data_IF_417636049248
#
_entry.id   IF_417636049248
#
_cell.length_a   1.000
_cell.length_b   1.000
_cell.length_c   1.000
_cell.angle_alpha   90.00
_cell.angle_beta   90.00
_cell.angle_gamma   90.00
#
_symmetry.space_group_name_H-M   'P 1'
#
loop_
_entity.id
_entity.type
_entity.pdbx_description
1 polymer ?
#
# COMPACT_ATOMS: atom_id res chain seq x y z
N UNK A 1 39.43 -86.80 27.50
CA UNK A 1 40.27 -84.96 27.23
C UNK A 1 39.77 -83.93 27.79
N UNK A 2 40.66 -83.66 28.58
CA UNK A 2 40.41 -82.44 29.23
C UNK A 2 40.35 -81.02 28.22
N UNK A 3 39.54 -79.80 28.28
CA UNK A 3 39.64 -79.07 29.79
C UNK A 3 38.90 -78.22 29.58
N UNK A 4 38.57 -77.82 31.00
CA UNK A 4 38.31 -76.41 31.59
C UNK A 4 38.38 -75.14 30.91
N UNK A 5 37.17 -74.49 31.16
CA UNK A 5 36.68 -73.17 32.25
C UNK A 5 35.29 -72.27 31.92
N UNK A 6 35.30 -71.59 32.77
CA UNK A 6 33.83 -71.52 33.12
C UNK A 6 33.05 -69.71 32.86
N UNK A 7 32.04 -69.95 33.51
CA UNK A 7 31.27 -68.49 33.34
C UNK A 7 31.44 -67.40 32.51
N UNK A 8 30.22 -67.05 31.97
CA UNK A 8 29.83 -65.35 31.32
C UNK A 8 27.95 -65.48 31.33
N UNK A 9 27.57 -64.39 32.33
CA UNK A 9 26.38 -64.10 33.01
C UNK A 9 25.71 -63.49 31.61
N UNK A 10 24.58 -64.01 30.98
CA UNK A 10 23.86 -63.21 30.02
C UNK A 10 23.55 -61.96 30.55
N UNK A 11 23.68 -60.74 29.71
CA UNK A 11 23.40 -59.18 29.92
C UNK A 11 21.87 -59.28 29.68
N UNK A 12 20.88 -59.34 30.22
CA UNK A 12 19.30 -58.62 29.84
C UNK A 12 19.84 -57.13 29.31
N UNK A 13 19.57 -57.06 28.22
CA UNK A 13 19.45 -55.82 27.05
C UNK A 13 18.28 -55.38 27.57
N UNK A 14 18.16 -54.58 28.69
CA UNK A 14 16.62 -53.66 28.86
C UNK A 14 16.25 -52.99 27.03
N UNK A 15 14.92 -52.67 26.76
CA UNK A 15 14.65 -52.56 25.82
C UNK A 15 15.02 -50.99 25.69
N UNK A 16 15.33 -50.26 24.73
CA UNK A 16 15.46 -48.64 24.22
C UNK A 16 13.90 -48.40 24.12
N UNK A 17 13.91 -47.11 25.78
CA UNK A 17 12.95 -46.80 25.55
C UNK A 17 12.75 -45.36 25.42
N UNK A 18 12.33 -45.44 23.62
CA UNK A 18 12.29 -43.91 23.35
C UNK A 18 11.41 -43.08 24.30
N UNK A 19 12.30 -42.09 23.92
CA UNK A 19 11.27 -41.16 25.34
C UNK A 19 10.29 -40.47 24.19
N UNK A 20 8.85 -41.22 25.42
CA UNK A 20 7.89 -40.27 24.38
C UNK A 20 7.68 -38.91 24.40
N UNK A 21 7.46 -38.73 22.34
CA UNK A 21 7.06 -37.32 22.36
C UNK A 21 5.83 -36.69 22.92
N UNK A 22 6.28 -36.47 24.36
CA UNK A 22 4.43 -35.00 24.84
C UNK A 22 4.10 -34.59 24.23
N UNK A 23 3.61 -34.31 23.15
CA UNK A 23 2.93 -33.79 22.23
C UNK A 23 1.66 -32.78 22.90
N UNK A 24 1.91 -32.16 24.30
CA UNK A 24 0.74 -31.49 24.98
C UNK A 24 -0.02 -31.31 23.83
N UNK A 25 -1.35 -31.31 23.18
CA UNK A 25 -1.88 -30.35 22.39
C UNK A 25 -1.85 -28.62 23.15
N UNK A 26 -1.81 -27.49 22.41
CA UNK A 26 -1.61 -26.63 22.95
C UNK A 26 -3.09 -26.20 23.49
N UNK A 27 -2.82 -25.40 24.79
CA UNK A 27 -3.95 -24.53 25.62
C UNK A 27 -5.10 -23.47 24.26
N UNK A 28 -6.24 -24.06 24.97
CA UNK A 28 -7.52 -23.57 24.04
C UNK A 28 -7.26 -21.99 24.10
N UNK A 29 -6.93 -21.86 25.20
CA UNK A 29 -6.69 -20.39 25.64
C UNK A 29 -5.30 -19.61 24.54
N UNK A 30 -4.45 -20.10 24.63
CA UNK A 30 -3.14 -19.60 24.24
C UNK A 30 -3.65 -19.65 22.55
N UNK A 31 -4.58 -20.55 21.72
CA UNK A 31 -4.42 -20.79 20.15
C UNK A 31 -5.90 -19.21 19.72
N UNK A 32 -6.84 -19.12 20.47
CA UNK A 32 -7.30 -17.78 20.82
C UNK A 32 -7.20 -16.63 20.83
N UNK A 33 -5.26 -16.52 21.49
CA UNK A 33 -5.07 -15.32 21.87
C UNK A 33 -3.88 -14.96 20.21
N UNK A 34 -3.39 -16.12 20.25
CA UNK A 34 -2.86 -16.17 19.27
C UNK A 34 -3.80 -15.85 17.60
N UNK A 35 -4.52 -16.06 17.16
CA UNK A 35 -5.70 -15.85 16.58
C UNK A 35 -5.98 -14.09 16.71
N UNK A 36 -6.26 -13.52 17.83
CA UNK A 36 -6.24 -12.26 17.76
C UNK A 36 -5.25 -11.30 17.47
N UNK A 37 -3.96 -11.87 17.55
CA UNK A 37 -3.25 -11.43 17.19
C UNK A 37 -2.88 -11.35 15.37
N UNK A 38 -3.28 -12.70 15.16
CA UNK A 38 -3.07 -12.42 13.73
C UNK A 38 -4.13 -11.84 12.87
N UNK A 39 -5.51 -11.54 13.68
CA UNK A 39 -6.82 -11.14 12.85
C UNK A 39 -5.88 -9.60 13.31
N UNK A 40 -5.70 -9.17 14.67
CA UNK A 40 -5.54 -7.45 14.50
C UNK A 40 -4.00 -7.26 13.46
N UNK A 41 -2.98 -8.04 13.26
CA UNK A 41 -2.26 -8.08 12.05
C UNK A 41 -2.64 -7.94 10.52
N UNK A 42 -3.73 -8.86 10.29
CA UNK A 42 -4.65 -8.60 9.11
C UNK A 42 -5.05 -7.25 8.93
N UNK A 43 -6.46 -6.82 10.00
CA UNK A 43 -6.98 -6.24 9.99
C UNK A 43 -5.88 -4.85 9.34
N UNK A 44 -4.52 -4.28 10.19
CA UNK A 44 -3.85 -3.28 9.52
C UNK A 44 -3.15 -3.54 8.14
N UNK A 45 -3.01 -4.54 7.72
CA UNK A 45 -2.55 -4.88 7.13
C UNK A 45 -3.46 -4.58 5.72
N UNK A 46 -4.94 -4.78 5.84
CA UNK A 46 -5.77 -4.59 5.10
C UNK A 46 -6.03 -2.63 4.90
N UNK A 47 -5.97 -2.47 6.17
CA UNK A 47 -6.42 -0.65 5.96
C UNK A 47 -4.99 -0.19 5.50
N UNK A 48 -3.48 -0.93 5.46
CA UNK A 48 -2.57 -0.13 4.72
C UNK A 48 -2.66 -0.24 3.10
N UNK A 49 -2.94 -1.78 2.73
CA UNK A 49 -3.25 -1.70 1.34
C UNK A 49 -4.57 -0.85 0.73
N UNK A 50 -5.75 -0.15 1.27
CA UNK A 50 -6.46 0.39 1.46
C UNK A 50 -5.93 1.70 0.98
N UNK A 51 -4.97 2.57 1.83
CA UNK A 51 -4.22 3.68 1.90
C UNK A 51 -3.37 3.85 0.85
N UNK A 52 -2.50 2.64 0.55
CA UNK A 52 -1.52 2.84 -0.81
C UNK A 52 -2.65 2.91 -1.55
N UNK A 53 -3.62 2.07 -1.97
CA UNK A 53 -4.56 2.39 -3.07
C UNK A 53 -4.73 3.71 -3.19
N UNK A 54 -5.33 4.33 -1.96
CA UNK A 54 -5.93 5.77 -2.28
C UNK A 54 -4.86 6.68 -2.36
N UNK A 55 -3.93 6.46 -2.02
CA UNK A 55 -2.54 7.16 -2.40
C UNK A 55 -2.22 7.78 -4.10
N UNK A 56 -2.28 6.35 -4.34
CA UNK A 56 -2.31 5.66 -6.05
C UNK A 56 -3.38 7.28 -6.93
N UNK A 57 -4.69 6.97 -6.60
CA UNK A 57 -5.88 7.15 -7.15
C UNK A 57 -5.59 8.58 -7.01
N UNK A 58 -4.88 9.08 -5.77
CA UNK A 58 -4.37 11.22 -6.16
C UNK A 58 -3.43 11.24 -6.55
N UNK A 59 -2.29 10.30 -6.70
CA UNK A 59 -1.23 10.55 -7.08
C UNK A 59 -1.86 10.84 -8.93
N UNK A 60 -2.63 9.91 -9.52
CA UNK A 60 -2.74 9.78 -11.03
C UNK A 60 -3.94 11.13 -10.90
N UNK A 61 -4.55 11.27 -9.95
CA UNK A 61 -5.35 12.99 -10.26
C UNK A 61 -4.66 14.27 -10.54
N UNK A 62 -3.55 13.77 -9.73
CA UNK A 62 -2.89 15.63 -9.66
C UNK A 62 -1.81 15.31 -10.48
N UNK A 63 -1.19 14.11 -11.29
CA UNK A 63 -0.36 13.61 -12.64
C UNK A 63 -1.20 14.13 -13.82
N UNK A 64 -2.59 14.02 -13.83
CA UNK A 64 -3.40 14.41 -14.95
C UNK A 64 -3.57 16.17 -15.27
N UNK A 65 -3.50 16.61 -13.73
CA UNK A 65 -4.09 18.05 -13.56
C UNK A 65 -3.11 19.27 -14.38
N UNK A 66 -1.89 18.85 -14.90
CA UNK A 66 -0.87 19.69 -15.51
C UNK A 66 -1.51 19.80 -16.89
N UNK A 67 -2.33 18.51 -17.80
CA UNK A 67 -2.88 18.32 -18.82
C UNK A 67 -4.04 18.91 -19.13
N UNK A 68 -5.12 19.07 -18.10
CA UNK A 68 -6.23 19.84 -17.68
C UNK A 68 -6.03 21.54 -17.88
N UNK A 69 -5.30 21.79 -17.30
CA UNK A 69 -4.72 23.05 -16.93
C UNK A 69 -3.95 23.69 -18.28
N UNK A 70 -2.86 22.96 -18.73
CA UNK A 70 -1.83 23.11 -19.44
C UNK A 70 -2.62 23.35 -20.85
N UNK A 71 -3.42 22.19 -21.56
CA UNK A 71 -3.95 22.25 -22.67
C UNK A 71 -5.09 23.55 -23.07
N UNK A 72 -5.78 23.87 -21.68
CA UNK A 72 -6.42 24.93 -22.46
C UNK A 72 -5.77 26.60 -22.34
N UNK A 73 -4.79 26.64 -21.87
CA UNK A 73 -3.81 27.43 -21.46
C UNK A 73 -3.22 27.66 -23.13
N UNK A 74 -2.99 26.89 -23.40
CA UNK A 74 -1.88 26.18 -24.88
C UNK A 74 -2.69 26.91 -26.01
N UNK A 75 -4.16 26.46 -25.79
CA UNK A 75 -5.14 26.96 -26.84
C UNK A 75 -5.77 28.09 -26.27
N UNK A 76 -5.93 28.83 -25.43
CA UNK A 76 -5.84 30.34 -25.43
C UNK A 76 -4.93 31.23 -26.00
N UNK A 77 -3.71 31.02 -25.28
CA UNK A 77 -2.07 31.52 -25.80
C UNK A 77 -2.46 31.50 -27.54
N UNK A 78 -2.59 30.30 -28.18
CA UNK A 78 -2.80 30.19 -30.02
C UNK A 78 -3.49 31.21 -30.17
N UNK A 79 -5.07 31.14 -29.87
CA UNK A 79 -5.77 31.93 -30.34
C UNK A 79 -5.66 33.57 -30.01
N UNK A 80 -4.80 33.69 -28.63
CA UNK A 80 -4.74 35.15 -28.29
C UNK A 80 -3.56 35.58 -29.66
N UNK A 81 -2.62 34.63 -29.45
CA UNK A 81 -1.50 35.42 -30.45
C UNK A 81 -1.94 35.06 -31.89
N UNK A 82 -3.09 33.97 -32.69
CA UNK A 82 -3.68 34.38 -34.15
C UNK A 82 -4.20 35.71 -34.34
N UNK A 83 -5.12 36.05 -33.36
CA UNK A 83 -6.30 37.40 -33.21
C UNK A 83 -4.71 38.78 -33.43
N UNK A 84 -3.81 38.24 -32.54
CA UNK A 84 -3.05 39.74 -32.30
C UNK A 84 -2.14 40.14 -33.96
N UNK A 85 -2.11 39.41 -34.53
CA UNK A 85 -0.98 39.40 -35.69
C UNK A 85 -2.67 39.32 -36.81
N UNK A 86 -3.67 39.04 -36.62
CA UNK A 86 -5.03 39.58 -37.44
C UNK A 86 -5.19 41.08 -37.46
N UNK A 87 -5.42 41.43 -36.27
CA UNK A 87 -5.29 43.14 -35.97
C UNK A 87 -4.52 44.06 -36.82
N UNK A 88 -3.49 43.10 -36.66
CA UNK A 88 -1.89 44.32 -37.37
C UNK A 88 -2.22 44.80 -38.78
N UNK A 89 -3.10 44.52 -39.57
CA UNK A 89 -3.63 44.91 -40.65
C UNK A 89 -5.01 45.00 -41.24
N UNK A 90 -5.86 45.18 -40.09
CA UNK A 90 -7.19 45.94 -40.08
C UNK A 90 -7.63 46.67 -39.51
N UNK A 91 -9.39 47.24 -39.74
CA UNK A 91 -9.42 48.26 -38.83
C UNK A 91 -10.03 47.38 -37.43
N UNK A 92 -9.41 48.01 -36.74
CA UNK A 92 -9.75 46.96 -34.95
C UNK A 92 -11.01 46.82 -34.42
N UNK A 93 -12.10 45.90 -34.82
CA UNK A 93 -12.88 45.67 -34.36
C UNK A 93 -12.72 46.03 -32.78
N UNK A 94 -14.03 46.71 -32.67
CA UNK A 94 -14.25 46.38 -30.99
C UNK A 94 -14.52 45.30 -29.62
N UNK A 95 -14.72 44.17 -30.92
CA UNK A 95 -15.31 42.87 -30.25
C UNK A 95 -13.43 42.05 -30.23
N UNK A 96 -13.20 42.24 -31.46
CA UNK A 96 -11.89 41.22 -31.08
C UNK A 96 -10.60 42.23 -30.18
N UNK A 97 -10.96 43.13 -29.70
CA UNK A 97 -10.05 43.43 -28.48
C UNK A 97 -10.47 42.87 -27.11
N UNK A 98 -11.94 42.87 -27.11
CA UNK A 98 -12.30 42.24 -25.85
C UNK A 98 -11.86 41.25 -25.47
N UNK A 99 -11.89 40.17 -26.79
CA UNK A 99 -12.00 39.01 -26.47
C UNK A 99 -10.03 38.79 -26.14
N UNK A 100 -9.30 39.57 -27.15
CA UNK A 100 -7.87 39.48 -26.73
C UNK A 100 -7.31 39.59 -25.11
N UNK A 101 -8.09 40.76 -24.49
CA UNK A 101 -8.28 41.11 -23.21
C UNK A 101 -8.93 40.35 -22.26
N UNK A 102 -9.63 39.07 -22.23
CA UNK A 102 -10.07 37.97 -21.62
C UNK A 102 -9.11 36.91 -21.89
N UNK A 103 -8.70 36.77 -23.04
CA UNK A 103 -7.41 35.95 -23.33
C UNK A 103 -6.45 35.81 -22.83
N UNK A 104 -5.68 36.87 -22.48
CA UNK A 104 -4.42 37.49 -21.82
C UNK A 104 -4.94 37.68 -20.17
N UNK A 105 -6.07 38.04 -19.89
CA UNK A 105 -5.89 37.48 -18.12
C UNK A 105 -5.94 36.28 -18.18
N UNK A 106 -7.02 35.18 -18.88
CA UNK A 106 -6.44 33.82 -18.92
C UNK A 106 -5.09 33.04 -18.74
N UNK A 107 -4.59 33.67 -19.71
CA UNK A 107 -3.31 32.96 -19.83
C UNK A 107 -1.80 33.22 -18.43
N UNK A 108 -2.48 34.67 -18.02
CA UNK A 108 -1.95 35.14 -17.26
C UNK A 108 -2.19 34.92 -15.99
N UNK A 109 -3.31 34.16 -16.07
CA UNK A 109 -3.69 33.73 -14.26
C UNK A 109 -3.53 31.97 -14.56
N UNK A 110 -3.58 31.11 -15.62
CA UNK A 110 -3.36 29.78 -15.53
C UNK A 110 -2.11 29.87 -15.55
N UNK A 111 -0.70 30.19 -15.72
CA UNK A 111 0.30 29.97 -15.35
C UNK A 111 1.04 29.85 -14.05
N UNK A 112 0.74 31.73 -13.07
CA UNK A 112 1.09 30.87 -11.96
C UNK A 112 0.14 30.09 -11.04
N UNK A 113 -0.95 29.80 -11.34
CA UNK A 113 -1.89 28.17 -10.61
C UNK A 113 -1.13 27.47 -11.38
N UNK A 114 -0.45 26.93 -12.56
CA UNK A 114 0.45 25.74 -12.38
C UNK A 114 1.77 25.72 -11.07
N UNK A 115 2.21 27.04 -11.16
CA UNK A 115 3.33 27.00 -10.32
C UNK A 115 2.72 26.90 -8.76
N UNK A 116 1.95 27.40 -8.35
CA UNK A 116 1.22 27.28 -6.88
C UNK A 116 1.09 26.03 -6.97
N UNK A 117 -0.16 25.62 -7.71
CA UNK A 117 -0.71 24.19 -7.43
C UNK A 117 0.02 23.28 -7.05
N UNK A 118 2.05 23.10 -8.24
CA UNK A 118 3.00 22.40 -8.48
C UNK A 118 1.95 20.96 -7.82
N UNK A 119 1.45 20.37 -9.35
CA UNK A 119 0.44 19.01 -9.75
C UNK A 119 1.85 18.08 -9.53
N UNK A 120 2.89 18.08 -10.11
CA UNK A 120 4.32 16.85 -9.77
C UNK A 120 4.71 17.23 -8.60
N UNK A 121 4.90 18.28 -7.57
CA UNK A 121 4.95 17.70 -6.63
C UNK A 121 3.87 16.79 -5.81
N UNK A 122 2.70 17.52 -5.79
CA UNK A 122 1.96 16.73 -5.05
C UNK A 122 1.53 15.31 -5.52
N UNK A 123 1.50 15.19 -6.71
CA UNK A 123 1.51 13.40 -7.41
C UNK A 123 2.47 12.71 -6.65
N UNK A 124 4.00 13.58 -7.04
CA UNK A 124 5.08 12.27 -6.02
C UNK A 124 4.90 12.19 -4.86
N UNK A 125 4.58 13.57 -3.88
CA UNK A 125 4.24 12.87 -2.52
C UNK A 125 3.26 11.66 -2.26
N UNK A 126 2.03 12.16 -3.36
CA UNK A 126 1.23 10.94 -2.87
C UNK A 126 1.58 9.27 -3.31
N UNK A 127 2.36 9.80 -4.51
CA UNK A 127 3.07 8.05 -5.07
C UNK A 127 4.09 7.85 -4.44
N UNK A 128 5.07 8.29 -3.13
CA UNK A 128 5.85 8.23 -2.34
C UNK A 128 4.93 7.74 -1.00
N UNK A 129 4.01 8.31 -0.56
CA UNK A 129 3.16 7.67 0.73
C UNK A 129 2.68 6.28 -0.17
N UNK A 130 2.18 6.15 -1.16
CA UNK A 130 1.73 4.77 -1.48
C UNK A 130 2.54 3.82 -1.24
N UNK A 131 3.78 3.86 -1.73
CA UNK A 131 4.81 3.00 -1.58
C UNK A 131 5.70 2.93 0.16
N UNK A 132 5.20 3.54 0.64
CA UNK A 132 5.57 3.30 2.19
C UNK A 132 4.08 2.40 2.91
N UNK A 133 2.98 2.77 2.76
CA UNK A 133 2.11 1.78 2.62
C UNK A 133 1.79 0.54 2.77
N UNK A 134 2.66 0.18 0.99
CA UNK A 134 2.43 -0.79 0.34
C UNK A 134 3.87 -1.65 1.21
N UNK A 135 4.79 -0.73 1.40
CA UNK A 135 5.89 -1.94 2.11
C UNK A 135 5.38 -2.02 3.55
N UNK A 136 4.62 -1.09 3.94
CA UNK A 136 4.61 -1.64 5.43
C UNK A 136 3.15 -2.56 5.60
N UNK A 137 2.53 -3.13 4.36
CA UNK A 137 1.83 -3.61 4.29
C UNK A 137 2.61 -5.38 4.20
N UNK A 138 3.19 -5.01 2.99
CA UNK A 138 4.16 -6.42 2.77
C UNK A 138 4.98 -7.06 4.22
N UNK A 139 5.13 -6.40 5.19
CA UNK A 139 5.19 -6.40 6.71
C UNK A 139 4.71 -7.28 7.85
N UNK A 140 3.31 -6.58 7.40
CA UNK A 140 2.50 -7.24 8.00
C UNK A 140 2.05 -8.76 7.46
N UNK A 141 2.45 -8.96 5.62
CA UNK A 141 2.50 -9.98 4.97
C UNK A 141 3.43 -11.15 6.04
N UNK A 142 4.35 -10.37 5.97
CA UNK A 142 5.62 -11.11 6.29
C UNK A 142 5.42 -11.92 8.06
N UNK A 143 4.75 -11.28 8.86
CA UNK A 143 4.42 -11.23 9.86
C UNK A 143 3.87 -12.52 9.99
N UNK A 144 2.31 -12.36 9.35
CA UNK A 144 1.23 -13.14 9.15
C UNK A 144 1.81 -14.53 8.41
N UNK A 145 2.76 -14.38 8.01
CA UNK A 145 3.52 -15.88 6.78
C UNK A 145 4.47 -16.57 8.15
N UNK A 146 4.97 -16.17 8.98
CA UNK A 146 5.92 -16.15 10.03
C UNK A 146 5.05 -17.23 10.82
N UNK A 147 4.02 -16.40 11.39
CA UNK A 147 2.86 -17.10 12.36
C UNK A 147 2.41 -18.43 12.48
N UNK A 148 2.48 -18.49 10.75
CA UNK A 148 1.34 -20.01 10.12
C UNK A 148 2.57 -20.91 10.08
N UNK A 149 3.86 -20.25 9.61
CA UNK A 149 5.03 -21.53 8.96
C UNK A 149 5.67 -21.94 10.45
N UNK A 150 5.83 -20.91 11.28
CA UNK A 150 7.19 -21.53 12.18
C UNK A 150 6.28 -21.77 14.07
N UNK A 151 6.46 -22.16 14.32
CA UNK A 151 6.04 -22.61 15.88
C UNK A 151 6.86 -21.69 16.46
N UNK A 152 6.29 -20.33 16.81
CA UNK A 152 6.98 -19.50 18.12
C UNK A 152 6.20 -19.02 19.46
N UNK A 153 6.71 -19.01 20.37
CA UNK A 153 5.71 -18.70 21.34
C UNK A 153 4.84 -17.36 21.20
N UNK A 154 3.82 -17.38 22.04
CA UNK A 154 2.89 -16.30 22.04
C UNK A 154 3.62 -14.68 22.45
N UNK A 155 3.93 -14.86 23.38
CA UNK A 155 4.63 -13.68 23.58
C UNK A 155 5.87 -12.84 22.85
N UNK A 156 6.59 -13.93 22.59
CA UNK A 156 7.44 -13.60 20.87
C UNK A 156 6.39 -12.78 19.95
N UNK A 157 5.38 -13.13 19.64
CA UNK A 157 4.42 -13.11 18.13
C UNK A 157 3.90 -11.29 18.47
N UNK A 158 3.71 -11.60 19.78
CA UNK A 158 2.67 -10.19 20.22
C UNK A 158 4.30 -9.10 20.17
N UNK A 159 4.94 -9.33 20.98
CA UNK A 159 6.18 -8.37 21.12
C UNK A 159 6.52 -7.60 19.21
N UNK A 160 6.69 -8.69 18.49
CA UNK A 160 7.24 -8.73 16.97
C UNK A 160 6.29 -7.33 16.16
N UNK A 161 4.37 -7.77 16.96
CA UNK A 161 3.29 -7.00 16.45
C UNK A 161 2.92 -5.96 16.85
N UNK A 162 3.55 -5.89 18.35
CA UNK A 162 4.16 -4.41 18.65
C UNK A 162 5.14 -3.50 18.20
N UNK A 163 6.17 -4.16 17.99
CA UNK A 163 7.35 -3.20 17.37
C UNK A 163 6.95 -2.96 15.89
N UNK A 164 6.03 -3.54 15.33
CA UNK A 164 5.82 -3.80 14.04
C UNK A 164 4.94 -2.47 13.57
N UNK A 165 3.93 -2.26 14.89
CA UNK A 165 2.80 -1.21 15.16
C UNK A 165 3.53 0.19 15.24
N UNK A 166 4.54 -0.15 16.63
CA UNK A 166 5.22 0.89 16.62
C UNK A 166 6.07 1.45 15.18
N UNK A 167 6.52 0.81 14.39
CA UNK A 167 7.34 1.43 13.24
C UNK A 167 6.08 1.73 12.26
N UNK A 168 4.60 1.31 12.39
CA UNK A 168 3.71 2.16 11.39
C UNK A 168 3.34 3.30 11.68
N UNK A 169 3.62 3.41 13.26
CA UNK A 169 3.33 4.83 13.94
C UNK A 169 4.00 5.99 13.75
N UNK A 170 5.56 5.77 13.70
CA UNK A 170 6.62 6.63 13.03
C UNK A 170 6.45 7.10 11.83
N UNK A 171 6.84 5.86 10.59
CA UNK A 171 6.58 6.04 9.47
C UNK A 171 5.27 6.56 8.78
N UNK A 172 4.15 6.53 9.68
CA UNK A 172 2.84 7.32 8.88
C UNK A 172 3.50 9.32 9.41
N UNK A 173 3.52 9.25 10.53
CA UNK A 173 3.70 10.85 11.04
C UNK A 173 3.99 11.61 9.65
N UNK A 174 5.26 11.63 8.67
CA UNK A 174 5.42 12.67 7.30
C UNK A 174 4.18 12.06 6.58
N UNK A 175 3.83 11.38 6.18
CA UNK A 175 2.98 11.26 5.19
C UNK A 175 1.48 12.19 5.31
N UNK A 176 1.22 12.54 3.86
CA UNK A 176 0.30 13.62 3.56
C UNK A 176 -1.23 12.97 4.61
N UNK A 177 -2.29 13.55 4.53
CA UNK A 177 -3.50 12.50 4.77
C UNK A 177 -4.14 12.56 3.38
N UNK A 178 -4.94 11.29 3.48
CA UNK A 178 -5.46 10.54 2.61
C UNK A 178 -6.79 11.36 2.50
N UNK A 179 -7.22 11.92 1.50
CA UNK A 179 -8.63 12.16 0.92
C UNK A 179 -9.37 11.13 1.35
N UNK A 180 -10.58 11.65 1.67
CA UNK A 180 -11.89 10.47 2.52
C UNK A 180 -12.27 10.33 1.16
N UNK A 181 -12.22 10.85 -0.40
CA UNK A 181 -13.36 9.85 -1.83
C UNK A 181 -12.29 9.32 -1.95
N UNK A 182 -10.95 9.22 -1.76
CA UNK A 182 -10.23 8.17 -2.29
C UNK A 182 -10.06 7.01 -1.24
N UNK A 183 -9.91 7.29 -0.25
CA UNK A 183 -10.14 6.43 0.76
C UNK A 183 -11.25 5.00 0.32
N UNK A 184 -12.55 5.54 0.63
CA UNK A 184 -13.96 5.26 0.08
C UNK A 184 -13.86 4.79 -1.08
N UNK A 185 -13.69 4.93 -2.22
CA UNK A 185 -12.79 4.23 -3.56
C UNK A 185 -12.07 3.38 -3.50
N UNK A 186 -11.09 3.16 -2.75
CA UNK A 186 -10.33 2.15 -2.46
C UNK A 186 -10.48 1.19 -1.90
N UNK A 187 -11.06 1.70 -0.89
CA UNK A 187 -11.99 0.75 -0.03
C UNK A 187 -13.05 -0.82 -0.42
N UNK A 188 -13.75 0.48 -1.81
CA UNK A 188 -14.41 -0.39 -2.43
C UNK A 188 -14.36 -1.10 -3.54
N UNK A 189 -13.46 -0.81 -3.87
CA UNK A 189 -12.69 -1.59 -5.18
C UNK A 189 -11.72 -2.70 -4.14
N UNK A 190 -11.21 -3.08 -3.10
CA UNK A 190 -11.03 -3.89 -2.63
C UNK A 190 -12.02 -5.04 -1.91
N UNK A 191 -13.45 -4.36 -1.49
CA UNK A 191 -13.81 -5.48 -1.52
C UNK A 191 -14.73 -6.02 -2.97
N UNK A 192 -15.04 -5.63 -3.81
CA UNK A 192 -15.47 -5.83 -4.95
C UNK A 192 -14.39 -6.75 -5.99
N UNK A 193 -12.88 -6.91 -5.26
CA UNK A 193 -12.07 -7.83 -5.40
C UNK A 193 -11.89 -8.55 -4.72
N UNK A 194 -12.50 -9.58 -4.32
CA UNK A 194 -12.09 -10.70 -3.38
C UNK A 194 -11.45 -11.51 -4.44
N UNK A 195 -10.94 -12.33 -4.25
CA UNK A 195 -10.28 -13.62 -5.34
C UNK A 195 -10.92 -14.22 -6.35
N UNK A 196 -12.60 -13.70 -6.79
CA UNK A 196 -13.71 -13.97 -7.22
C UNK A 196 -13.27 -13.86 -8.93
N UNK A 197 -12.00 -15.40 -9.95
CA UNK A 197 -13.16 -16.05 -10.10
C UNK A 197 -12.32 -16.66 -10.89
N UNK A 198 -11.23 -17.75 -10.42
CA UNK A 198 -10.66 -18.73 -10.99
C UNK A 198 -10.63 -19.95 -10.24
N UNK A 199 -11.54 -21.03 -9.52
CA UNK A 199 -11.68 -22.13 -9.21
C UNK A 199 -12.91 -22.51 -9.03
N UNK A 200 -13.67 -22.39 -10.07
CA UNK A 200 -14.49 -22.84 -10.67
C UNK A 200 -14.81 -22.97 -11.94
N UNK A 201 -13.39 -23.78 -12.95
CA UNK A 201 -13.72 -24.10 -14.01
C UNK A 201 -12.56 -25.40 -14.15
N UNK A 202 -12.92 -26.14 -13.20
CA UNK A 202 -11.87 -27.14 -13.36
C UNK A 202 -12.72 -28.40 -12.60
N UNK A 203 -13.78 -28.76 -12.86
CA UNK A 203 -14.35 -29.97 -13.16
C UNK A 203 -14.83 -30.96 -14.38
#
# INVERSE_FOLDING_TARGET
MNTNDPDLPNQDTPPISDPAVTSTPPNRDSLVQREDIMARAEDRRNICRILSRAHVLVSIRWSNTHLYIGIPSTVFAALAGVQAIADLGQEKNTWGTIIQIILSILVAGLAPLLTFLNPNERANTHQTASRVYEQIGDRYDAFLLQCLVETRGLKQELDDLVQLNLSYSEEKKPLPLTPEWAFQRAKQEQMIAPFAKEHKSQS
#
